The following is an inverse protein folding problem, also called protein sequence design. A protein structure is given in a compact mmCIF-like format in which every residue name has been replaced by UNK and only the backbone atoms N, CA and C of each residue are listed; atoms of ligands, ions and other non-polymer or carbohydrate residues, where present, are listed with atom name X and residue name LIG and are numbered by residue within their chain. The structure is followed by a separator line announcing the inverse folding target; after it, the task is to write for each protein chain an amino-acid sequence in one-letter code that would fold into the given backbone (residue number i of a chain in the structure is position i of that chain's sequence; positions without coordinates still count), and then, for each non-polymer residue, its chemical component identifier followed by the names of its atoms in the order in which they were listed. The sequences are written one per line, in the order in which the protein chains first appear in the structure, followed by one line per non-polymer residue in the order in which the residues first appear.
data_IF_365954984637
#
_entry.id   IF_365954984637
#
_cell.length_a   1.000
_cell.length_b   1.000
_cell.length_c   1.000
_cell.angle_alpha   90.00
_cell.angle_beta   90.00
_cell.angle_gamma   90.00
#
_symmetry.space_group_name_H-M   'P 1'
#
loop_
_entity.id
_entity.type
_entity.pdbx_description
1 polymer ?
#
# COMPACT_ATOMS: atom_id res chain seq x y z
N UNK A 1 22.70 -5.54 14.93
CA UNK A 1 21.61 -4.65 15.69
C UNK A 1 20.83 -4.77 14.67
N UNK A 2 19.50 -6.22 14.51
CA UNK A 2 18.66 -6.35 13.47
C UNK A 2 17.32 -4.88 14.08
N UNK A 3 16.99 -4.78 12.98
CA UNK A 3 15.62 -3.58 13.05
C UNK A 3 14.47 -4.71 13.30
N UNK A 4 13.91 -4.64 14.43
CA UNK A 4 12.77 -5.46 13.83
C UNK A 4 11.79 -4.33 13.50
N UNK A 5 11.25 -4.58 12.36
CA UNK A 5 10.63 -3.67 12.10
C UNK A 5 9.02 -3.29 13.19
N UNK A 6 8.84 -2.15 13.56
CA UNK A 6 7.71 -1.91 14.84
C UNK A 6 6.31 -2.35 13.69
N UNK A 7 5.35 -2.72 14.62
CA UNK A 7 3.80 -3.09 14.19
C UNK A 7 3.45 -1.38 14.42
N UNK A 8 2.74 -1.76 12.79
CA UNK A 8 2.25 -0.02 12.70
C UNK A 8 0.60 -0.42 12.43
N UNK A 9 0.00 0.60 13.68
CA UNK A 9 -1.48 0.65 13.69
C UNK A 9 -2.20 1.70 13.32
N UNK A 10 -3.06 1.99 12.32
CA UNK A 10 -4.15 2.97 11.73
C UNK A 10 -5.21 2.59 12.10
N UNK A 11 -6.04 3.79 12.91
CA UNK A 11 -7.38 3.51 13.55
C UNK A 11 -8.30 4.22 12.39
N UNK A 12 -9.09 3.86 12.31
CA UNK A 12 -10.15 4.38 11.45
C UNK A 12 -11.64 4.66 12.38
N UNK A 13 -12.29 5.12 11.71
CA UNK A 13 -13.34 5.58 11.88
C UNK A 13 -14.67 5.58 10.45
N UNK A 14 -15.79 4.39 10.76
CA UNK A 14 -16.59 5.02 9.54
C UNK A 14 -17.94 4.95 10.64
N UNK A 15 -18.89 5.70 9.26
CA UNK A 15 -20.03 6.06 9.62
C UNK A 15 -21.34 5.02 9.10
N UNK A 16 -22.46 4.53 9.32
CA UNK A 16 -23.20 3.85 8.73
C UNK A 16 -24.74 3.83 9.40
N UNK A 17 -25.61 4.85 8.46
CA UNK A 17 -27.17 4.47 9.00
C UNK A 17 -27.24 5.69 10.83
N UNK A 18 -26.11 6.39 10.88
CA UNK A 18 -25.95 7.29 11.52
C UNK A 18 -25.39 6.80 13.07
N UNK A 19 -24.75 5.43 12.62
CA UNK A 19 -23.95 4.88 14.05
C UNK A 19 -22.51 4.77 13.01
N UNK A 20 -21.65 5.14 14.83
CA UNK A 20 -20.11 4.94 14.72
C UNK A 20 -19.63 3.73 14.38
N UNK A 21 -18.54 3.48 13.57
CA UNK A 21 -18.01 2.09 13.51
C UNK A 21 -16.49 2.17 13.58
N UNK A 22 -15.73 1.87 14.70
CA UNK A 22 -13.98 2.06 14.57
C UNK A 22 -13.48 0.61 14.77
N UNK A 23 -12.21 0.87 13.93
CA UNK A 23 -11.53 -0.35 13.49
C UNK A 23 -10.21 -0.36 13.14
N UNK A 24 -9.50 -0.90 13.76
CA UNK A 24 -7.91 -0.89 13.44
C UNK A 24 -7.19 -1.64 12.08
N UNK A 25 -6.78 -1.10 11.29
CA UNK A 25 -5.83 -1.73 10.26
C UNK A 25 -4.09 -1.79 10.79
N UNK A 26 -4.15 -3.24 11.25
CA UNK A 26 -2.36 -3.46 11.42
C UNK A 26 -1.87 -3.94 10.60
N UNK A 27 -0.66 -3.60 10.86
CA UNK A 27 0.42 -3.76 9.63
C UNK A 27 1.89 -4.62 10.42
N UNK A 28 2.04 -5.96 10.42
CA UNK A 28 2.86 -6.55 11.56
C UNK A 28 4.07 -6.42 11.29
N UNK A 29 5.10 -7.16 11.58
CA UNK A 29 6.99 -7.35 11.41
C UNK A 29 6.84 -7.71 10.01
N UNK A 30 5.91 -8.52 9.56
CA UNK A 30 6.34 -9.49 8.29
C UNK A 30 5.18 -8.66 7.18
N UNK A 31 4.63 -7.57 7.25
CA UNK A 31 4.00 -6.90 6.31
C UNK A 31 2.75 -7.41 6.07
N UNK A 32 1.98 -8.20 6.74
CA UNK A 32 0.62 -8.26 6.65
C UNK A 32 -0.14 -7.55 7.27
N UNK A 33 -0.99 -6.78 6.71
CA UNK A 33 -2.12 -6.15 6.80
C UNK A 33 -3.26 -6.56 7.25
N UNK A 34 -3.63 -6.57 8.57
CA UNK A 34 -5.01 -7.45 8.98
C UNK A 34 -5.73 -6.44 9.61
N UNK A 35 -7.25 -6.21 9.97
CA UNK A 35 -8.25 -5.60 10.48
C UNK A 35 -8.64 -5.98 11.75
N UNK A 36 -8.35 -5.64 12.83
CA UNK A 36 -8.83 -5.59 14.09
C UNK A 36 -9.40 -4.89 14.63
N UNK A 37 -10.23 -4.66 16.46
CA UNK A 37 -10.62 -3.91 17.19
C UNK A 37 -11.85 -3.48 16.14
N UNK A 38 -12.75 -4.23 15.57
CA UNK A 38 -13.83 -3.59 15.35
C UNK A 38 -14.98 -3.67 16.33
N UNK A 39 -15.16 -2.18 16.54
CA UNK A 39 -15.80 -1.53 17.78
C UNK A 39 -17.16 -1.08 16.99
N UNK A 40 -18.86 -1.43 17.04
CA UNK A 40 -19.95 -0.89 16.74
C UNK A 40 -20.39 0.03 17.74
N UNK A 41 -21.38 0.80 17.67
CA UNK A 41 -21.60 1.75 18.21
C UNK A 41 -22.15 1.00 19.67
N UNK A 42 -22.61 -0.01 20.21
CA UNK A 42 -22.47 -0.90 21.07
C UNK A 42 -21.18 -1.36 21.79
N UNK A 43 -20.04 -1.45 21.06
CA UNK A 43 -19.01 -1.70 21.69
C UNK A 43 -18.29 -3.08 20.55
N UNK A 44 -17.54 -3.96 21.20
CA UNK A 44 -16.71 -4.91 20.57
C UNK A 44 -17.68 -5.77 19.50
N UNK A 45 -17.65 -5.85 18.48
CA UNK A 45 -18.34 -6.82 17.59
C UNK A 45 -18.28 -8.25 18.13
N UNK A 46 -19.03 -8.82 18.81
CA UNK A 46 -18.58 -10.20 18.82
C UNK A 46 -19.86 -10.84 17.65
N UNK A 47 -19.43 -11.38 16.55
CA UNK A 47 -20.18 -11.90 15.71
C UNK A 47 -21.77 -11.47 14.79
N UNK A 48 -22.05 -9.82 15.25
CA UNK A 48 -22.85 -8.91 14.44
C UNK A 48 -22.15 -9.05 13.21
N UNK A 49 -22.78 -9.27 11.65
CA UNK A 49 -22.88 -8.97 10.88
C UNK A 49 -22.63 -7.40 10.14
N UNK A 50 -21.42 -6.79 9.47
CA UNK A 50 -21.09 -5.44 9.46
C UNK A 50 -22.02 -4.69 8.31
N UNK A 51 -22.35 -3.54 8.18
CA UNK A 51 -23.11 -3.21 7.48
C UNK A 51 -22.30 -2.98 6.13
N UNK A 52 -22.72 -3.10 4.91
CA UNK A 52 -21.98 -3.07 3.80
C UNK A 52 -21.19 -1.91 3.58
N UNK A 53 -21.80 -0.60 4.01
CA UNK A 53 -20.60 0.17 3.66
C UNK A 53 -19.66 0.49 4.38
N UNK A 54 -19.81 -0.29 5.76
CA UNK A 54 -18.63 -0.21 6.95
C UNK A 54 -17.54 -1.36 5.97
N UNK A 55 -18.30 -2.25 5.55
CA UNK A 55 -17.05 -2.77 4.79
C UNK A 55 -16.39 -2.55 3.52
N UNK A 56 -17.02 -1.64 2.82
CA UNK A 56 -16.58 -0.98 1.66
C UNK A 56 -15.69 -0.03 2.09
N UNK A 57 -15.70 0.67 3.53
CA UNK A 57 -14.80 1.78 3.71
C UNK A 57 -13.72 1.09 4.54
N UNK A 58 -13.89 -0.11 5.62
CA UNK A 58 -12.60 -0.93 5.47
C UNK A 58 -11.76 -1.36 4.45
N UNK A 59 -12.18 -1.73 3.28
CA UNK A 59 -11.27 -2.57 2.06
C UNK A 59 -11.06 -1.39 1.70
N UNK A 60 -11.03 0.18 1.48
CA UNK A 60 -10.71 1.14 0.88
C UNK A 60 -9.79 1.85 1.75
N UNK A 61 -10.07 1.83 3.26
CA UNK A 61 -8.49 1.82 4.04
C UNK A 61 -7.79 1.28 4.20
N UNK A 62 -8.06 -0.18 3.80
CA UNK A 62 -6.91 -1.21 3.53
C UNK A 62 -6.26 -1.00 2.33
N UNK A 63 -6.82 -0.94 1.13
CA UNK A 63 -6.42 -0.36 -0.01
C UNK A 63 -5.35 0.89 0.20
N UNK A 64 -6.00 2.20 0.77
CA UNK A 64 -5.05 2.98 1.37
C UNK A 64 -3.28 2.46 2.34
N UNK A 65 -3.78 1.76 3.03
CA UNK A 65 -2.50 1.41 4.13
C UNK A 65 -1.36 0.44 3.38
N UNK A 66 -2.49 -0.38 2.48
CA UNK A 66 -1.10 -1.21 1.74
C UNK A 66 -0.48 -0.46 0.28
N UNK A 67 -1.16 0.84 -0.28
CA UNK A 67 -0.62 1.70 -0.74
C UNK A 67 0.71 2.31 -0.01
N UNK A 68 0.33 2.65 1.16
CA UNK A 68 1.23 3.75 1.92
C UNK A 68 2.32 2.27 2.40
N UNK A 69 2.35 1.35 2.46
CA UNK A 69 2.95 0.28 2.99
C UNK A 69 4.13 0.10 1.83
N UNK A 70 3.58 0.20 0.63
CA UNK A 70 4.37 0.12 -0.62
C UNK A 70 4.72 1.42 -1.42
N UNK A 71 5.07 2.15 -0.58
CA UNK A 71 5.69 3.72 -0.27
C UNK A 71 7.41 3.49 0.03
N UNK A 72 8.01 3.59 -1.20
CA UNK A 72 9.34 3.69 -0.73
C UNK A 72 9.88 5.58 -0.96
N UNK A 73 10.72 5.82 -0.13
CA UNK A 73 11.50 6.83 -0.32
C UNK A 73 12.84 6.78 -1.99
N UNK A 74 12.29 7.74 -2.81
CA UNK A 74 13.09 7.59 -4.25
C UNK A 74 13.49 8.72 -4.26
N UNK A 75 13.48 10.03 -3.41
CA UNK A 75 14.49 11.15 -3.24
C UNK A 75 13.72 12.18 -2.15
N UNK A 76 14.80 12.28 -1.81
CA UNK A 76 14.58 12.94 -0.43
C UNK A 76 15.97 14.54 -0.36
N UNK A 77 15.34 15.57 0.54
CA UNK A 77 16.25 16.74 0.44
C UNK A 77 15.74 17.74 0.83
N UNK A 78 16.41 18.95 0.96
CA UNK A 78 15.74 20.54 1.54
C UNK A 78 15.82 21.29 0.83
N UNK A 79 14.86 21.94 1.16
CA UNK A 79 14.43 23.82 0.50
C UNK A 79 14.27 24.62 1.61
N UNK A 80 14.74 25.86 0.87
CA UNK A 80 14.41 26.92 2.12
C UNK A 80 13.82 28.10 1.11
N UNK A 81 12.65 28.00 2.43
CA UNK A 81 11.80 29.39 1.95
C UNK A 81 12.42 30.70 2.78
N UNK A 82 12.82 31.80 1.91
CA UNK A 82 12.74 33.43 2.33
C UNK A 82 11.89 33.76 2.27
N UNK A 83 10.49 34.04 2.82
CA UNK A 83 9.83 34.73 2.26
C UNK A 83 8.71 34.32 0.86
N UNK A 84 8.63 33.57 0.49
CA UNK A 84 8.03 33.00 -0.71
C UNK A 84 6.93 32.11 -0.20
N UNK A 85 5.72 32.19 -1.07
CA UNK A 85 4.41 31.30 -1.18
C UNK A 85 4.55 29.86 -1.59
N UNK A 86 5.70 29.88 -2.51
CA UNK A 86 6.41 28.74 -3.95
C UNK A 86 7.17 28.49 -4.08
N UNK A 87 7.60 27.11 -3.90
CA UNK A 87 9.41 26.77 -4.20
C UNK A 87 9.20 25.72 -5.14
N UNK A 88 9.74 25.01 -6.45
CA UNK A 88 9.62 24.83 -7.05
C UNK A 88 11.41 23.65 -6.48
N UNK A 89 11.14 22.03 -6.83
CA UNK A 89 12.11 21.52 -6.34
C UNK A 89 12.35 20.96 -7.55
N UNK A 90 13.60 20.62 -8.04
CA UNK A 90 13.89 19.92 -9.15
C UNK A 90 14.35 18.53 -8.46
N UNK A 91 14.01 17.06 -8.97
CA UNK A 91 13.92 15.90 -9.42
C UNK A 91 15.00 15.57 -10.60
N UNK A 92 16.28 14.85 -9.67
CA UNK A 92 16.86 14.51 -10.65
C UNK A 92 16.08 13.48 -12.09
N UNK A 93 16.74 13.96 -13.00
CA UNK A 93 16.06 12.90 -14.52
C UNK A 93 16.48 11.45 -14.55
N UNK A 94 15.32 10.72 -14.39
CA UNK A 94 15.34 8.92 -14.38
C UNK A 94 15.31 8.73 -12.51
N UNK A 95 14.88 9.42 -11.86
CA UNK A 95 14.77 9.39 -10.52
C UNK A 95 13.12 8.63 -10.20
N UNK A 96 11.91 9.89 -11.30
CA UNK A 96 10.95 8.92 -11.56
C UNK A 96 10.60 8.60 -12.64
N UNK A 97 9.65 8.00 -13.01
CA UNK A 97 8.79 6.57 -13.62
C UNK A 97 7.32 7.77 -13.94
N UNK A 98 7.01 8.14 -13.48
CA UNK A 98 5.81 8.76 -13.21
C UNK A 98 5.33 9.58 -12.33
N UNK A 99 4.05 10.65 -12.63
CA UNK A 99 3.82 11.72 -11.75
C UNK A 99 2.80 10.84 -10.35
N UNK A 100 2.92 9.60 -10.18
CA UNK A 100 1.69 9.25 -8.96
C UNK A 100 3.26 9.12 -8.12
N UNK A 101 3.21 10.27 -7.28
CA UNK A 101 3.96 10.38 -6.17
C UNK A 101 3.50 11.15 -5.49
N UNK A 102 3.92 10.69 -3.95
CA UNK A 102 3.57 11.65 -2.89
C UNK A 102 4.56 12.40 -2.27
N UNK A 103 4.50 13.83 -1.72
CA UNK A 103 5.62 14.26 -0.83
C UNK A 103 5.22 14.12 0.53
N UNK A 104 6.26 13.85 1.41
CA UNK A 104 6.10 14.02 2.64
C UNK A 104 6.81 15.07 2.99
N UNK A 105 6.57 16.19 3.74
CA UNK A 105 7.26 17.65 4.33
C UNK A 105 7.35 17.83 5.76
N UNK A 106 8.45 17.57 6.26
CA UNK A 106 9.42 17.86 7.51
C UNK A 106 9.45 19.30 7.72
N UNK A 107 8.48 20.43 8.48
CA UNK A 107 9.01 21.31 9.02
C UNK A 107 9.12 21.38 10.84
N UNK A 108 9.63 22.18 10.89
CA UNK A 108 10.02 22.82 11.95
C UNK A 108 9.05 23.39 13.15
N UNK A 109 7.96 23.77 12.57
CA UNK A 109 7.14 24.79 13.28
C UNK A 109 5.61 24.15 13.14
N UNK A 110 5.60 22.79 12.38
CA UNK A 110 4.54 21.87 11.64
C UNK A 110 3.82 22.67 10.59
N UNK A 111 4.06 23.22 9.92
CA UNK A 111 3.22 24.67 8.66
C UNK A 111 2.99 23.11 8.00
N UNK A 112 1.58 22.93 7.79
CA UNK A 112 1.19 22.69 6.36
C UNK A 112 1.96 23.00 5.08
N UNK A 113 2.45 21.82 4.45
CA UNK A 113 2.96 22.10 2.94
C UNK A 113 2.18 21.65 2.10
N UNK A 114 1.60 21.61 0.65
CA UNK A 114 0.73 21.07 -0.26
C UNK A 114 1.72 21.25 -1.75
N UNK A 115 1.84 19.96 -2.10
CA UNK A 115 2.65 19.78 -4.00
C UNK A 115 1.75 20.28 -4.56
N UNK A 116 2.28 21.32 -5.28
CA UNK A 116 1.33 21.30 -6.64
C UNK A 116 2.44 21.00 -7.95
N UNK A 117 1.63 21.51 -9.05
CA UNK A 117 2.47 20.84 -10.77
C UNK A 117 3.37 19.76 -10.57
N UNK A 118 2.85 18.43 -9.80
CA UNK A 118 3.84 17.47 -9.95
C UNK A 118 4.43 16.91 -11.40
N UNK A 119 5.69 16.93 -11.31
CA UNK A 119 6.14 16.00 -13.04
C UNK A 119 7.64 14.92 -12.43
N UNK A 120 7.53 14.66 -13.23
CA UNK A 120 8.87 13.56 -13.05
C UNK A 120 10.46 13.94 -12.83
N UNK A 121 10.38 15.33 -12.59
CA UNK A 121 11.84 16.00 -12.70
C UNK A 121 11.37 17.36 -12.11
N UNK A 122 9.71 17.63 -11.67
CA UNK A 122 10.24 18.42 -10.97
C UNK A 122 8.71 18.37 -9.88
N UNK A 123 8.59 19.20 -8.64
CA UNK A 123 7.39 19.48 -7.96
C UNK A 123 7.48 20.86 -7.65
N UNK A 124 6.30 21.74 -7.08
CA UNK A 124 6.29 22.91 -6.52
C UNK A 124 5.66 22.79 -5.13
N UNK A 125 6.27 23.34 -4.61
CA UNK A 125 6.24 23.28 -2.75
C UNK A 125 5.83 24.53 -2.44
N UNK A 126 3.93 24.53 -1.85
CA UNK A 126 3.44 25.54 -1.79
C UNK A 126 3.01 25.60 -0.38
N UNK A 127 3.34 27.37 0.00
CA UNK A 127 2.80 27.37 1.50
C UNK A 127 1.27 28.16 1.38
N UNK A 128 0.83 28.01 2.43
CA UNK A 128 -1.11 28.59 2.71
C UNK A 128 -0.64 30.51 2.74
N UNK A 129 0.89 30.71 3.17
CA UNK A 129 1.26 32.23 3.24
C UNK A 129 3.13 32.21 2.73
N UNK A 130 3.25 33.40 2.88
CA UNK A 130 4.68 33.70 2.76
C UNK A 130 5.17 32.75 3.55
N UNK A 131 6.08 31.82 3.37
CA UNK A 131 7.23 31.47 4.32
C UNK A 131 8.31 31.54 4.81
N UNK A 132 8.65 32.17 5.90
CA UNK A 132 9.92 32.49 6.60
C UNK A 132 10.03 33.88 6.06
N UNK A 133 11.43 34.27 6.14
CA UNK A 133 11.87 35.77 5.50
C UNK A 133 13.31 35.44 4.83
N UNK A 134 14.11 36.46 4.27
CA UNK A 134 15.03 36.94 3.87
C UNK A 134 16.47 36.96 5.42
N UNK A 135 15.65 37.20 6.50
CA UNK A 135 16.19 37.38 7.63
C UNK A 135 16.26 36.07 8.86
N UNK A 136 15.05 35.71 8.64
CA UNK A 136 15.00 34.50 9.02
C UNK A 136 14.26 33.03 8.41
N UNK A 137 15.37 32.17 7.29
CA UNK A 137 14.92 31.60 6.58
C UNK A 137 14.29 30.17 6.84
N UNK A 138 13.38 29.17 6.15
CA UNK A 138 13.07 28.70 6.80
C UNK A 138 13.23 27.11 5.97
N UNK A 139 13.99 26.63 6.58
CA UNK A 139 14.22 24.98 5.70
C UNK A 139 13.13 23.71 6.08
N UNK A 140 12.93 23.12 5.02
CA UNK A 140 11.94 22.11 4.81
C UNK A 140 12.76 21.23 4.66
N UNK A 141 12.25 19.92 5.15
CA UNK A 141 12.74 18.63 4.61
C UNK A 141 11.56 18.34 3.63
N UNK A 142 12.05 17.44 2.65
CA UNK A 142 11.14 16.84 1.47
C UNK A 142 11.77 15.18 1.58
N UNK A 143 10.15 14.52 1.40
CA UNK A 143 10.85 13.22 0.90
C UNK A 143 9.56 12.54 -0.58
N UNK A 144 10.10 12.69 -1.31
CA UNK A 144 9.08 11.61 -2.70
C UNK A 144 8.87 10.51 -2.10
N UNK A 145 8.35 10.46 -1.93
CA UNK A 145 7.33 8.57 -1.71
C UNK A 145 6.90 8.29 -3.33
N UNK A 146 7.25 7.28 -3.97
CA UNK A 146 6.51 6.76 -4.86
C UNK A 146 6.01 5.56 -4.09
N UNK A 147 4.84 4.99 -5.05
CA UNK A 147 4.31 4.07 -4.47
C UNK A 147 5.44 3.02 -5.03
N UNK A 148 6.40 1.97 -4.60
CA UNK A 148 6.89 0.99 -5.01
C UNK A 148 6.01 0.21 -5.20
N UNK A 149 6.24 0.25 -6.84
CA UNK A 149 5.49 -0.52 -8.22
C UNK A 149 7.04 -1.56 -7.93
N UNK A 150 6.53 -2.39 -6.56
CA UNK A 150 6.64 -3.58 -6.69
C UNK A 150 6.22 -4.26 -8.36
N UNK A 151 7.67 -3.81 -9.06
CA UNK A 151 7.76 -4.57 -10.58
C UNK A 151 6.83 -5.79 -10.79
N UNK A 152 6.17 -6.32 -10.93
CA UNK A 152 5.55 -7.53 -11.16
C UNK A 152 6.45 -8.01 -12.21
N UNK A 153 7.20 -9.13 -11.85
CA UNK A 153 7.86 -9.35 -13.14
C UNK A 153 7.24 -10.82 -13.99
N UNK A 154 5.92 -10.79 -13.48
CA UNK A 154 4.58 -11.55 -13.58
C UNK A 154 3.76 -11.59 -12.57
N UNK A 155 2.66 -10.99 -13.67
CA UNK A 155 1.41 -10.77 -12.80
C UNK A 155 0.52 -11.60 -13.86
N UNK A 156 -0.46 -12.01 -13.16
CA UNK A 156 -1.68 -12.28 -13.70
C UNK A 156 -3.13 -13.03 -12.70
N UNK A 157 -3.83 -13.64 -13.04
CA UNK A 157 -5.04 -14.08 -12.34
C UNK A 157 -5.40 -15.59 -12.46
N UNK A 158 -5.18 -16.11 -11.40
CA UNK A 158 -5.44 -17.80 -11.42
C UNK A 158 -7.09 -18.03 -11.05
N UNK A 159 -7.47 -18.51 -12.33
CA UNK A 159 -9.02 -18.97 -12.35
C UNK A 159 -9.00 -20.91 -11.87
N UNK A 160 -9.41 -20.99 -10.43
CA UNK A 160 -9.63 -22.18 -10.36
C UNK A 160 -10.93 -22.35 -9.89
N UNK A 161 -11.42 -23.76 -11.08
CA UNK A 161 -12.44 -24.88 -10.97
C UNK A 161 -12.23 -25.82 -10.42
N UNK A 162 -13.24 -26.74 -9.89
CA UNK A 162 -13.41 -28.09 -9.33
C UNK A 162 -12.53 -29.00 -10.09
N UNK A 163 -12.30 -29.13 -11.15
CA UNK A 163 -11.45 -30.05 -11.69
C UNK A 163 -9.68 -29.42 -11.35
N UNK A 164 -9.54 -28.50 -10.91
CA UNK A 164 -7.48 -28.02 -10.47
C UNK A 164 -8.10 -28.59 -8.77
N UNK A 165 -8.50 -29.34 -8.08
CA UNK A 165 -9.14 -30.07 -6.99
C UNK A 165 -8.05 -28.75 -5.89
N UNK A 166 -8.65 -27.94 -6.33
CA UNK A 166 -7.85 -26.56 -4.99
C UNK A 166 -6.03 -26.54 -5.07
N UNK A 167 -5.82 -26.67 -6.58
CA UNK A 167 -4.13 -26.83 -6.91
C UNK A 167 -4.08 -25.91 -7.88
N UNK A 168 -3.09 -25.18 -8.44
CA UNK A 168 -2.96 -24.45 -9.67
C UNK A 168 -1.26 -23.73 -10.31
N UNK A 169 -0.97 -24.47 -10.65
CA UNK A 169 0.61 -24.03 -11.06
C UNK A 169 0.81 -22.87 -12.60
N UNK A 170 1.71 -21.96 -11.93
CA UNK A 170 2.07 -20.61 -12.83
C UNK A 170 3.23 -21.01 -13.50
N UNK A 171 3.34 -21.25 -14.57
CA UNK A 171 4.49 -21.18 -15.77
C UNK A 171 5.05 -20.18 -16.01
N UNK A 172 6.05 -19.83 -15.64
CA UNK A 172 6.82 -18.34 -16.32
C UNK A 172 7.15 -18.42 -17.28
N UNK A 173 6.93 -17.74 -18.49
CA UNK A 173 7.45 -17.50 -20.07
C UNK A 173 8.93 -18.04 -20.13
N UNK A 174 9.91 -17.16 -19.01
CA UNK A 174 10.92 -17.24 -18.81
C UNK A 174 11.64 -17.71 -17.69
N UNK A 175 12.64 -18.57 -17.34
CA UNK A 175 13.19 -19.32 -15.97
C UNK A 175 13.77 -17.97 -15.58
N UNK A 176 13.63 -17.59 -13.92
CA UNK A 176 14.22 -16.94 -13.05
C UNK A 176 15.79 -17.59 -12.61
N UNK A 177 16.62 -16.88 -12.54
CA UNK A 177 17.84 -17.08 -11.95
C UNK A 177 17.90 -17.60 -10.30
N UNK A 178 16.53 -17.76 -9.61
CA UNK A 178 16.67 -17.81 -8.33
C UNK A 178 15.38 -18.44 -7.86
N UNK A 179 15.22 -18.95 -6.73
CA UNK A 179 13.67 -19.57 -6.21
C UNK A 179 13.56 -18.27 -4.68
N UNK A 180 14.21 -17.78 -4.88
CA UNK A 180 13.71 -16.17 -3.82
C UNK A 180 13.08 -15.34 -3.81
N UNK A 181 12.14 -15.90 -4.88
CA UNK A 181 11.55 -14.34 -5.24
C UNK A 181 10.09 -14.28 -4.73
N UNK A 182 9.25 -13.72 -4.05
CA UNK A 182 8.58 -13.06 -3.77
C UNK A 182 6.82 -13.39 -4.58
N UNK A 183 6.11 -14.26 -4.07
CA UNK A 183 4.62 -14.24 -4.70
C UNK A 183 3.53 -13.46 -3.54
N UNK A 184 2.81 -12.24 -4.27
CA UNK A 184 2.09 -12.06 -3.48
C UNK A 184 0.70 -12.24 -4.17
N UNK A 185 -0.40 -13.26 -3.54
CA UNK A 185 -1.67 -13.43 -3.88
C UNK A 185 -2.56 -12.42 -3.55
N UNK A 186 -3.80 -11.94 -4.37
CA UNK A 186 -4.61 -11.41 -4.25
C UNK A 186 -5.86 -12.09 -3.98
N UNK A 187 -6.59 -12.60 -2.96
CA UNK A 187 -7.91 -13.27 -2.97
C UNK A 187 -9.03 -12.37 -2.63
N UNK A 188 -10.23 -12.66 -3.91
CA UNK A 188 -10.87 -11.78 -4.00
C UNK A 188 -12.37 -12.17 -2.86
N UNK A 189 -12.02 -13.26 -2.43
CA UNK A 189 -13.35 -13.97 -1.27
C UNK A 189 -13.21 -14.38 -0.09
N UNK A 190 -13.38 -14.79 0.54
CA UNK A 190 -13.28 -15.42 2.00
C UNK A 190 -12.46 -16.69 2.24
N UNK A 191 -11.44 -16.88 1.70
CA UNK A 191 -10.50 -18.17 1.79
C UNK A 191 -9.33 -17.92 1.96
N UNK A 192 -8.46 -18.72 2.11
CA UNK A 192 -6.95 -18.23 2.19
C UNK A 192 -6.06 -18.59 0.78
N UNK A 193 -5.53 -18.43 0.34
CA UNK A 193 -4.86 -18.71 -0.71
C UNK A 193 -3.03 -19.12 -0.33
N UNK A 194 -2.22 -20.01 -0.67
CA UNK A 194 -1.18 -20.37 -0.09
C UNK A 194 -0.38 -20.85 -1.56
N UNK A 195 1.03 -19.82 -1.39
CA UNK A 195 1.75 -20.81 -2.14
C UNK A 195 2.55 -22.07 -1.55
N UNK A 196 2.75 -23.07 -2.16
CA UNK A 196 3.36 -24.45 -1.94
C UNK A 196 4.69 -24.88 -2.24
N UNK A 197 5.15 -24.59 -3.13
CA UNK A 197 5.83 -24.66 -4.26
C UNK A 197 6.91 -23.49 -4.79
N UNK A 198 7.76 -23.53 -5.16
CA UNK A 198 8.40 -22.34 -5.95
C UNK A 198 9.69 -22.76 -6.55
N UNK A 199 9.48 -22.88 -7.81
CA UNK A 199 10.68 -23.29 -8.95
C UNK A 199 11.02 -22.07 -9.69
N UNK A 200 12.64 -22.34 -10.53
CA UNK A 200 12.76 -21.50 -11.45
C UNK A 200 12.25 -20.87 -12.26
N UNK A 201 10.97 -21.74 -12.50
CA UNK A 201 10.35 -22.04 -13.43
C UNK A 201 8.94 -21.62 -13.77
N UNK A 202 8.16 -21.55 -12.20
CA UNK A 202 6.87 -21.09 -11.59
C UNK A 202 6.38 -21.42 -10.29
N UNK A 203 5.27 -21.14 -9.74
CA UNK A 203 4.76 -21.56 -8.82
C UNK A 203 3.80 -22.28 -8.67
N UNK A 204 3.52 -22.91 -7.62
CA UNK A 204 2.33 -23.70 -7.31
C UNK A 204 1.46 -22.90 -6.03
N UNK A 205 0.15 -22.53 -6.78
CA UNK A 205 -0.62 -22.17 -5.24
C UNK A 205 -2.09 -22.99 -4.80
N UNK A 206 -2.13 -23.06 -3.78
CA UNK A 206 -3.13 -24.15 -3.21
C UNK A 206 -4.03 -23.34 -2.39
N UNK A 207 -5.28 -23.60 -2.67
CA UNK A 207 -6.73 -22.99 -1.61
C UNK A 207 -6.44 -24.10 -0.46
N UNK A 208 -6.67 -23.24 0.41
CA UNK A 208 -6.75 -23.99 2.17
C UNK A 208 -8.27 -24.43 2.06
N UNK A 209 -9.21 -24.90 1.06
CA UNK A 209 -10.44 -25.69 0.64
C UNK A 209 -10.79 -26.17 -0.49
N UNK A 210 -11.50 -27.05 -0.72
CA UNK A 210 -11.86 -27.70 -1.98
C UNK A 210 -12.92 -27.06 -2.25
N UNK A 211 -13.08 -26.78 -4.23
CA UNK A 211 -13.85 -26.46 -4.54
C UNK A 211 -15.04 -27.35 -4.51
N UNK A 212 -16.27 -26.89 -4.71
CA UNK A 212 -17.72 -27.67 -5.18
C UNK A 212 -17.82 -27.75 -6.33
N UNK A 213 -18.83 -28.71 -6.71
CA UNK A 213 -18.98 -28.66 -7.90
C UNK A 213 -19.31 -27.95 -8.73
N UNK A 214 -19.09 -27.25 -10.28
CA UNK A 214 -19.07 -25.92 -10.87
C UNK A 214 -19.08 -24.71 -10.02
N UNK A 215 -18.11 -24.69 -8.80
CA UNK A 215 -17.74 -23.30 -8.68
C UNK A 215 -16.53 -22.89 -8.69
N UNK A 216 -16.58 -21.71 -9.11
CA UNK A 216 -14.78 -20.97 -10.01
C UNK A 216 -14.90 -19.91 -8.80
N UNK A 217 -13.21 -19.54 -8.58
CA UNK A 217 -12.89 -18.97 -8.37
C UNK A 217 -11.59 -18.21 -8.36
N UNK A 218 -11.25 -16.72 -8.28
CA UNK A 218 -10.12 -16.20 -9.19
C UNK A 218 -9.04 -15.61 -7.87
N UNK A 219 -7.63 -15.59 -8.16
CA UNK A 219 -6.42 -15.55 -7.44
C UNK A 219 -5.70 -14.67 -8.06
N UNK A 220 -6.10 -12.97 -7.81
CA UNK A 220 -4.73 -12.65 -8.57
C UNK A 220 -3.29 -12.93 -7.85
N UNK A 221 -2.64 -12.72 -8.57
CA UNK A 221 -0.94 -12.75 -8.55
C UNK A 221 0.31 -11.83 -8.93
N UNK A 222 0.91 -11.78 -8.02
CA UNK A 222 2.16 -10.86 -8.22
C UNK A 222 3.69 -11.92 -8.21
N UNK A 223 4.60 -11.39 -9.12
CA UNK A 223 5.52 -11.91 -8.46
C UNK A 223 7.06 -10.68 -8.53
N UNK A 224 8.07 -11.05 -7.69
CA UNK A 224 8.76 -9.84 -7.34
C UNK A 224 10.30 -10.74 -6.91
N UNK A 225 11.24 -10.53 -7.93
CA UNK A 225 12.31 -11.05 -8.02
C UNK A 225 13.38 -10.29 -6.91
#
# INVERSE_FOLDING_TARGET
MALTRQQVVFTYTSSAGGDTYRFDIVVDAQSQVSVRNIQGPQGPLNGSSLPQSVMDDIQEATKVVVVLLSESEAFGGNTTFTGQTRRTVTIPAGVLNNTNYRVAYTTSDGALLTTENPTTTSFDVVAASAYGTPLAPKVVGYSVLTATTQGSSYSGVLTFTDADAGQKSVTFSRALATTAYRVVLSVGGFFVAYTVSKLKTGFTVQLGYTLGVGETVEVGYDVFV
#
